data_IF_239639129399
#
_entry.id   IF_239639129399
#
_cell.length_a   1.000
_cell.length_b   1.000
_cell.length_c   1.000
_cell.angle_alpha   90.00
_cell.angle_beta   90.00
_cell.angle_gamma   90.00
#
_symmetry.space_group_name_H-M   'P 1'
#
loop_
_entity.id
_entity.type
_entity.pdbx_description
1 polymer ?
#
# COMPACT_ATOMS: atom_id res chain seq x y z
N UNK A 1 -11.15 12.99 26.11
CA UNK A 1 -12.29 14.23 25.35
C UNK A 1 -13.09 13.41 24.67
N UNK A 2 -14.14 13.47 24.37
CA UNK A 2 -14.89 12.80 23.43
C UNK A 2 -15.75 13.62 21.60
N UNK A 3 -15.56 13.68 20.93
CA UNK A 3 -16.34 14.33 19.84
C UNK A 3 -17.65 13.32 19.10
N UNK A 4 -18.71 14.22 18.63
CA UNK A 4 -19.57 13.81 17.99
C UNK A 4 -19.26 13.97 16.52
N UNK A 5 -18.84 12.75 15.72
CA UNK A 5 -18.53 13.04 13.79
C UNK A 5 -19.59 12.65 13.35
N UNK A 6 -20.67 13.71 13.29
CA UNK A 6 -22.21 13.28 12.82
C UNK A 6 -22.63 12.20 13.56
N UNK A 7 -22.83 10.64 12.95
CA UNK A 7 -24.04 10.00 14.26
C UNK A 7 -23.02 8.75 15.19
N UNK A 8 -21.45 9.15 14.67
CA UNK A 8 -20.48 8.45 15.71
C UNK A 8 -19.81 9.21 16.94
N UNK A 9 -19.47 8.49 17.29
CA UNK A 9 -18.99 9.41 18.52
C UNK A 9 -17.89 8.48 18.98
N UNK A 10 -16.56 9.31 18.97
CA UNK A 10 -15.08 9.34 19.16
C UNK A 10 -14.37 10.18 20.12
N UNK A 11 -13.53 9.16 20.75
CA UNK A 11 -12.74 9.76 22.14
C UNK A 11 -11.28 9.71 21.41
N UNK A 12 -11.07 10.72 21.94
CA UNK A 12 -9.40 11.29 21.72
C UNK A 12 -8.86 11.21 22.73
N UNK A 13 -7.73 10.08 22.31
CA UNK A 13 -6.60 9.80 23.25
C UNK A 13 -5.65 10.85 22.70
N UNK A 14 -4.76 11.54 24.05
CA UNK A 14 -4.22 12.66 23.85
C UNK A 14 -3.35 12.94 25.09
N UNK A 15 -2.74 11.68 25.42
CA UNK A 15 -1.95 11.82 26.45
C UNK A 15 -1.39 10.54 26.17
N UNK A 16 0.09 10.14 26.47
CA UNK A 16 0.82 9.32 26.32
C UNK A 16 0.60 7.70 27.36
N UNK A 17 0.49 8.64 29.06
CA UNK A 17 -0.16 7.39 29.58
C UNK A 17 -1.55 6.92 29.06
N UNK A 18 -2.55 7.51 28.83
CA UNK A 18 -3.73 6.70 28.07
C UNK A 18 -3.37 6.10 26.95
N UNK A 19 -2.42 6.70 25.90
CA UNK A 19 -1.86 5.56 24.25
C UNK A 19 -1.33 4.33 25.06
N UNK A 20 -0.43 4.62 25.99
CA UNK A 20 0.31 3.15 26.47
C UNK A 20 -0.96 2.50 27.45
N UNK A 21 -1.84 2.63 28.21
CA UNK A 21 -2.76 1.38 28.44
C UNK A 21 -3.54 1.08 26.94
N UNK A 22 -3.84 1.42 26.29
CA UNK A 22 -4.64 1.53 25.09
C UNK A 22 -4.20 0.56 24.34
N UNK A 23 -3.21 0.73 24.10
CA UNK A 23 -2.21 0.20 22.85
C UNK A 23 -1.07 -0.71 23.36
N UNK A 24 -0.70 -0.78 24.47
CA UNK A 24 0.00 -1.64 25.04
C UNK A 24 -0.61 -2.68 26.43
N UNK A 25 -1.13 -1.93 26.98
CA UNK A 25 -1.95 -2.73 28.16
C UNK A 25 -3.62 -4.04 27.65
N UNK A 26 -4.32 -2.97 26.77
CA UNK A 26 -5.28 -3.28 26.26
C UNK A 26 -5.57 -3.44 24.98
N UNK A 27 -4.09 -3.86 24.13
CA UNK A 27 -4.41 -3.83 22.68
C UNK A 27 -4.89 -4.00 21.83
N UNK A 28 -5.27 -5.95 22.50
CA UNK A 28 -6.38 -6.82 21.89
C UNK A 28 -7.80 -6.44 21.98
N UNK A 29 -8.26 -5.62 23.34
CA UNK A 29 -9.65 -4.80 23.33
C UNK A 29 -9.77 -3.82 22.34
N UNK A 30 -9.13 -3.02 22.17
CA UNK A 30 -9.02 -2.18 20.98
C UNK A 30 -8.19 -2.10 19.79
N UNK A 31 -7.70 -3.54 19.44
CA UNK A 31 -7.82 -3.76 17.84
C UNK A 31 -8.16 -3.83 16.97
N UNK A 32 -9.88 -3.30 17.17
CA UNK A 32 -10.82 -3.55 16.12
C UNK A 32 -10.48 -2.32 15.31
N UNK A 33 -11.13 -1.98 14.16
CA UNK A 33 -10.88 -0.87 13.04
C UNK A 33 -12.27 0.08 12.61
N UNK A 34 -12.21 0.85 12.59
CA UNK A 34 -13.76 1.91 11.75
C UNK A 34 -13.06 1.38 10.36
N UNK A 35 -14.06 0.87 9.66
CA UNK A 35 -13.54 0.61 8.07
C UNK A 35 -14.55 1.37 7.37
N UNK A 36 -13.90 2.04 7.05
CA UNK A 36 -14.66 3.62 5.67
C UNK A 36 -15.48 2.73 4.87
N UNK A 37 -16.72 3.38 4.24
CA UNK A 37 -17.64 2.36 3.26
C UNK A 37 -16.73 2.27 1.80
N UNK A 38 -15.59 3.46 1.38
CA UNK A 38 -15.07 3.29 0.44
C UNK A 38 -14.51 2.02 -0.24
N UNK A 39 -13.67 1.34 1.17
CA UNK A 39 -12.62 0.44 1.08
C UNK A 39 -13.32 -1.45 0.92
N UNK A 40 -14.85 -0.87 0.90
CA UNK A 40 -15.91 -1.58 0.67
C UNK A 40 -16.04 -2.37 -0.94
N UNK A 41 -14.91 -1.80 -1.98
CA UNK A 41 -15.07 -1.95 -2.88
C UNK A 41 -13.78 -2.84 -3.31
N UNK A 42 -14.14 -3.79 -4.06
CA UNK A 42 -13.64 -5.35 -4.14
C UNK A 42 -13.78 -5.93 -2.99
N UNK A 43 -14.69 -5.85 -1.82
CA UNK A 43 -14.01 -6.68 -0.77
C UNK A 43 -12.91 -6.27 0.05
N UNK A 44 -12.41 -4.82 -0.06
CA UNK A 44 -10.60 -4.88 0.26
C UNK A 44 -10.28 -4.91 1.50
N UNK A 45 -11.45 -4.62 2.71
CA UNK A 45 -11.56 -4.62 3.47
C UNK A 45 -11.03 -6.16 4.41
N UNK A 46 -11.88 -7.26 3.87
CA UNK A 46 -11.99 -8.73 3.96
C UNK A 46 -10.45 -9.41 3.85
N UNK A 47 -9.48 -8.56 2.88
CA UNK A 47 -8.21 -8.77 2.67
C UNK A 47 -7.33 -8.21 2.72
N UNK A 48 -7.22 -7.29 3.11
CA UNK A 48 -6.36 -6.39 3.46
C UNK A 48 -6.40 -5.88 5.32
N UNK A 49 -4.32 -6.15 5.25
CA UNK A 49 -3.99 -5.99 6.74
C UNK A 49 -4.14 -4.65 7.39
N UNK A 50 -4.96 -4.20 6.59
CA UNK A 50 -4.61 -2.57 7.55
C UNK A 50 -6.18 -2.49 7.84
N UNK A 51 -7.46 -3.61 7.43
CA UNK A 51 -8.94 -3.51 7.75
C UNK A 51 -9.18 -4.98 8.47
N UNK A 52 -8.14 -6.20 8.37
CA UNK A 52 -8.51 -7.09 8.85
C UNK A 52 -8.58 -7.33 10.64
N UNK A 53 -9.11 -7.97 11.01
CA UNK A 53 -8.81 -7.95 12.84
C UNK A 53 -7.89 -9.15 12.93
N UNK A 54 -7.70 -8.96 14.21
CA UNK A 54 -6.20 -9.61 14.59
C UNK A 54 -6.62 -11.21 14.55
N UNK A 55 -6.61 -11.93 13.81
CA UNK A 55 -6.94 -13.49 13.30
C UNK A 55 -5.71 -14.43 13.04
N UNK A 56 -5.50 -15.46 12.82
CA UNK A 56 -5.22 -16.15 11.74
C UNK A 56 -4.64 -15.27 10.41
N UNK A 57 -5.71 -15.27 9.58
CA UNK A 57 -5.22 -14.65 8.14
C UNK A 57 -4.83 -13.38 8.17
N UNK A 58 -4.66 -12.85 9.06
CA UNK A 58 -4.02 -11.15 9.46
C UNK A 58 -2.75 -11.52 10.23
N UNK A 59 -2.31 -12.34 11.37
CA UNK A 59 -1.12 -13.04 11.33
C UNK A 59 0.08 -13.45 10.36
N UNK A 60 -0.65 -14.40 9.41
CA UNK A 60 0.08 -14.83 8.41
C UNK A 60 0.36 -13.78 7.71
N UNK A 61 -0.35 -12.68 7.27
CA UNK A 61 0.02 -11.65 5.98
C UNK A 61 0.51 -10.58 6.33
N UNK A 62 0.38 -10.51 8.13
CA UNK A 62 1.88 -9.19 8.98
C UNK A 62 2.95 -9.95 8.48
N UNK A 63 3.29 -11.44 9.19
CA UNK A 63 4.41 -12.56 9.11
C UNK A 63 4.81 -12.60 6.98
N UNK A 64 3.77 -12.85 6.57
CA UNK A 64 4.30 -12.41 4.88
C UNK A 64 5.66 -11.05 4.77
N UNK A 65 4.73 -10.09 5.07
CA UNK A 65 5.44 -8.73 4.78
C UNK A 65 6.37 -8.20 5.52
N UNK A 66 6.77 -8.79 6.98
CA UNK A 66 7.49 -8.44 8.37
C UNK A 66 8.33 -9.15 7.85
N UNK A 67 8.46 -10.33 7.23
CA UNK A 67 10.06 -11.23 6.95
C UNK A 67 10.40 -11.41 5.81
N UNK A 68 9.57 -10.85 4.58
CA UNK A 68 10.04 -11.23 2.86
C UNK A 68 10.08 -9.27 2.64
N UNK A 69 9.14 -8.79 3.09
CA UNK A 69 8.99 -7.51 2.36
C UNK A 69 9.76 -6.46 3.09
N UNK A 70 9.97 -6.19 4.68
CA UNK A 70 10.51 -5.52 5.24
C UNK A 70 11.06 -5.94 6.29
N UNK A 71 11.60 -7.04 5.97
CA UNK A 71 13.62 -7.69 7.02
C UNK A 71 14.11 -6.97 6.92
N UNK A 72 14.96 -6.57 7.42
CA UNK A 72 16.47 -5.95 7.27
C UNK A 72 17.39 -6.54 6.04
N UNK A 73 17.51 -7.41 5.78
CA UNK A 73 18.07 -8.56 4.87
C UNK A 73 17.38 -8.35 3.42
N UNK A 74 15.80 -7.76 3.20
CA UNK A 74 15.57 -7.53 2.32
C UNK A 74 15.59 -6.30 1.93
N UNK A 75 15.57 -5.09 3.28
CA UNK A 75 16.37 -4.05 2.89
C UNK A 75 17.93 -3.52 2.49
N UNK A 76 18.44 -4.74 3.29
CA UNK A 76 19.93 -4.46 2.67
C UNK A 76 19.78 -5.29 1.42
N UNK A 77 19.75 -6.19 1.10
CA UNK A 77 19.75 -6.91 -0.55
C UNK A 77 19.23 -5.62 -1.88
N UNK A 78 17.75 -4.46 -1.22
CA UNK A 78 17.89 -3.38 -2.17
C UNK A 78 18.86 -2.02 -2.11
N UNK A 79 19.85 -2.34 -1.13
CA UNK A 79 20.61 -1.05 -0.92
C UNK A 79 21.45 -0.57 -2.10
N UNK A 80 21.51 -0.87 -2.93
CA UNK A 80 22.03 -0.37 -4.22
C UNK A 80 20.94 0.36 -5.03
N UNK A 81 20.19 -0.72 -5.27
CA UNK A 81 18.98 -0.10 -5.71
C UNK A 81 18.01 1.43 -5.14
N UNK A 82 17.92 1.05 -3.91
CA UNK A 82 18.03 2.54 -3.15
C UNK A 82 18.69 3.86 -3.10
N UNK A 83 20.31 3.74 -3.29
CA UNK A 83 21.19 4.29 -3.80
C UNK A 83 21.01 4.72 -5.08
N UNK A 84 20.66 4.01 -6.04
CA UNK A 84 20.39 4.28 -7.69
C UNK A 84 19.15 5.20 -7.91
N UNK A 85 18.41 5.05 -7.30
CA UNK A 85 17.10 6.33 -7.43
C UNK A 85 16.69 6.91 -6.69
N UNK A 86 18.15 7.08 -5.27
CA UNK A 86 18.15 8.69 -5.12
C UNK A 86 19.01 9.13 -5.89
N UNK A 87 20.21 8.59 -6.46
CA UNK A 87 20.94 9.71 -8.04
C UNK A 87 20.17 9.94 -8.67
N UNK A 88 19.50 9.21 -9.20
CA UNK A 88 18.27 9.48 -10.30
C UNK A 88 17.36 10.90 -9.56
N UNK A 89 17.19 10.91 -8.70
CA UNK A 89 16.11 11.94 -7.86
C UNK A 89 17.43 13.39 -7.68
N UNK A 90 18.18 13.08 -7.42
CA UNK A 90 19.91 14.35 -7.21
C UNK A 90 19.92 14.78 -8.41
N UNK A 91 20.02 13.64 -9.84
CA UNK A 91 20.20 14.28 -11.09
C UNK A 91 19.38 15.29 -11.73
N UNK A 92 17.90 14.63 -11.21
CA UNK A 92 16.47 15.73 -11.58
C UNK A 92 16.70 16.74 -10.97
N UNK A 93 16.70 16.87 -9.85
CA UNK A 93 16.94 18.21 -9.06
C UNK A 93 17.82 19.21 -9.82
N UNK A 94 19.66 18.84 -9.48
CA UNK A 94 20.21 18.92 -10.47
C UNK A 94 19.87 19.50 -12.07
N UNK A 95 19.04 18.99 -12.68
CA UNK A 95 18.68 19.36 -14.38
C UNK A 95 17.92 20.63 -13.83
N UNK A 96 16.68 20.27 -12.96
CA UNK A 96 15.86 21.49 -12.60
C UNK A 96 16.21 23.27 -12.13
N UNK A 97 17.51 22.64 -11.33
CA UNK A 97 18.09 24.14 -11.05
C UNK A 97 19.04 24.41 -12.20
N UNK A 98 19.63 23.90 -12.93
CA UNK A 98 20.47 24.39 -13.91
C UNK A 98 19.21 25.34 -14.99
N UNK A 99 18.18 24.80 -15.17
CA UNK A 99 17.05 25.41 -16.23
C UNK A 99 16.13 26.27 -15.74
N UNK A 100 16.40 26.18 -14.16
CA UNK A 100 15.83 27.39 -13.15
C UNK A 100 14.37 26.63 -13.27
N UNK A 101 13.53 25.39 -13.27
CA UNK A 101 12.53 24.96 -13.22
C UNK A 101 12.50 24.91 -11.42
N UNK A 102 11.04 25.29 -10.99
CA UNK A 102 10.49 24.82 -9.74
C UNK A 102 10.36 23.42 -9.51
N UNK A 103 10.89 22.57 -8.73
CA UNK A 103 10.67 21.37 -8.42
C UNK A 103 9.13 21.14 -7.23
N UNK A 104 8.48 20.41 -7.89
CA UNK A 104 7.68 19.52 -6.94
C UNK A 104 7.82 18.18 -6.06
N UNK A 105 8.31 18.96 -4.91
CA UNK A 105 8.78 18.04 -4.31
C UNK A 105 8.17 16.52 -3.71
N UNK A 106 6.93 16.99 -3.61
CA UNK A 106 5.62 15.93 -3.35
C UNK A 106 5.30 15.44 -4.52
N UNK A 107 5.24 15.44 -5.95
CA UNK A 107 5.50 14.71 -6.87
C UNK A 107 6.56 14.06 -7.35
N UNK A 108 8.26 14.60 -7.19
CA UNK A 108 9.44 13.97 -7.15
C UNK A 108 9.28 12.87 -6.00
N UNK A 109 9.21 13.10 -4.84
CA UNK A 109 8.98 11.82 -3.81
C UNK A 109 8.47 10.35 -4.10
N UNK A 110 6.95 10.91 -4.65
CA UNK A 110 6.12 9.95 -4.76
C UNK A 110 6.42 9.33 -5.96
N UNK A 111 7.20 9.47 -7.13
CA UNK A 111 7.65 8.98 -7.95
C UNK A 111 9.29 7.95 -7.88
N UNK A 112 9.51 8.48 -6.55
CA UNK A 112 10.90 7.85 -6.41
C UNK A 112 10.44 6.71 -5.44
N UNK A 113 9.72 6.85 -4.54
CA UNK A 113 9.11 6.08 -3.77
C UNK A 113 8.34 4.64 -4.27
N UNK A 114 7.45 5.25 -5.61
CA UNK A 114 6.51 4.08 -6.01
C UNK A 114 7.46 3.77 -6.70
N UNK A 115 8.72 4.07 -8.00
CA UNK A 115 10.07 3.10 -8.60
C UNK A 115 10.65 2.35 -7.75
N UNK A 116 10.96 2.69 -6.41
CA UNK A 116 11.84 1.63 -5.51
C UNK A 116 10.31 0.67 -5.09
N UNK A 117 9.48 0.81 -4.34
CA UNK A 117 8.27 -0.07 -4.28
C UNK A 117 8.05 -1.21 -5.49
N UNK A 118 8.08 -0.75 -6.85
CA UNK A 118 7.99 -1.06 -7.69
C UNK A 118 8.85 -2.29 -8.15
N UNK A 119 10.03 -1.82 -7.82
CA UNK A 119 11.17 -2.99 -8.22
C UNK A 119 11.61 -3.76 -7.37
N UNK A 120 11.28 -3.53 -5.83
CA UNK A 120 11.05 -4.62 -4.89
C UNK A 120 10.39 -5.37 -4.97
N UNK A 121 8.84 -4.94 -5.19
CA UNK A 121 7.80 -6.10 -5.25
C UNK A 121 7.71 -6.74 -6.47
N UNK A 122 7.92 -5.94 -7.61
CA UNK A 122 7.76 -6.80 -8.91
C UNK A 122 9.10 -7.22 -9.75
N UNK A 123 10.29 -6.45 -9.66
CA UNK A 123 11.57 -6.01 -10.36
C UNK A 123 11.18 -5.40 -11.25
N UNK A 124 10.01 -4.40 -11.50
CA UNK A 124 9.88 -3.51 -12.33
C UNK A 124 9.95 -2.52 -12.45
N UNK A 125 10.97 -1.34 -13.25
CA UNK A 125 11.36 0.20 -13.32
C UNK A 125 10.06 0.64 -13.58
N UNK A 126 9.21 1.01 -12.84
CA UNK A 126 8.09 1.99 -12.74
C UNK A 126 8.70 3.43 -12.75
N UNK A 127 9.69 4.01 -13.20
CA UNK A 127 10.36 5.31 -13.11
C UNK A 127 10.43 6.02 -14.89
N UNK A 128 10.48 4.91 -15.60
CA UNK A 128 10.44 5.20 -16.66
C UNK A 128 9.15 5.96 -17.46
N UNK A 129 9.14 7.36 -17.46
CA UNK A 129 8.39 8.12 -18.25
C UNK A 129 7.44 7.64 -19.92
N UNK A 130 8.61 6.53 -20.80
CA UNK A 130 7.91 6.41 -22.22
C UNK A 130 7.57 5.21 -21.76
N UNK A 131 6.68 4.78 -20.65
CA UNK A 131 5.48 3.78 -21.14
C UNK A 131 4.69 4.65 -20.05
N UNK A 132 3.67 3.96 -21.04
CA UNK A 132 2.24 4.43 -20.60
C UNK A 132 1.40 3.76 -19.57
N UNK A 133 1.81 2.42 -19.36
CA UNK A 133 1.42 1.76 -18.60
C UNK A 133 2.03 1.98 -17.37
N UNK A 134 2.82 2.41 -17.38
CA UNK A 134 4.16 3.09 -16.21
C UNK A 134 3.00 4.52 -15.44
N UNK A 135 2.50 5.44 -16.15
CA UNK A 135 2.19 6.39 -16.12
C UNK A 135 1.15 5.81 -15.09
N UNK A 136 -0.15 5.13 -16.26
CA UNK A 136 -1.08 4.98 -15.87
C UNK A 136 -0.91 4.56 -14.39
N UNK A 137 -0.51 3.75 -13.97
CA UNK A 137 -0.24 2.73 -12.86
C UNK A 137 -0.10 4.04 -11.82
N UNK A 138 0.65 4.51 -11.81
CA UNK A 138 1.09 5.88 -10.90
C UNK A 138 -0.31 6.80 -10.41
N UNK A 139 -1.28 6.74 -11.24
CA UNK A 139 -2.02 7.77 -12.07
C UNK A 139 -3.23 7.04 -10.58
N UNK A 140 -3.52 6.03 -11.43
CA UNK A 140 -4.29 4.73 -10.18
C UNK A 140 -4.02 5.37 -8.91
N UNK A 141 -2.76 4.84 -8.31
CA UNK A 141 -2.24 4.79 -6.82
C UNK A 141 -2.63 6.34 -6.53
N UNK A 142 -2.16 7.80 -7.37
CA UNK A 142 -2.58 8.76 -7.00
C UNK A 142 -4.11 9.00 -6.77
N UNK A 143 -5.15 8.42 -7.49
CA UNK A 143 -6.55 8.29 -6.99
C UNK A 143 -6.80 7.57 -6.27
N UNK A 144 -6.48 6.74 -5.59
CA UNK A 144 -6.87 5.98 -5.00
C UNK A 144 -6.37 7.01 -3.55
N UNK A 145 -5.42 7.58 -3.60
CA UNK A 145 -4.88 7.85 -2.31
C UNK A 145 -5.39 9.25 -1.58
N UNK A 146 -6.08 10.01 -3.03
CA UNK A 146 -6.57 10.80 -2.90
C UNK A 146 -8.09 10.69 -2.79
N UNK A 147 -8.84 9.55 -3.16
CA UNK A 147 -10.57 8.96 -2.76
C UNK A 147 -10.29 8.64 -1.30
N UNK A 148 -8.82 8.15 -0.62
CA UNK A 148 -9.17 7.12 0.42
C UNK A 148 -9.07 8.80 1.52
N UNK A 149 -8.28 9.42 1.03
CA UNK A 149 -7.67 11.14 1.83
C UNK A 149 -9.09 11.70 2.08
N UNK A 150 -9.90 12.01 1.26
CA UNK A 150 -11.30 12.47 1.66
C UNK A 150 -12.05 12.13 2.25
N UNK A 151 -12.96 13.01 3.39
CA UNK A 151 -14.07 12.77 4.15
C UNK A 151 -15.35 12.81 3.26
N UNK A 152 -15.54 11.50 3.59
CA UNK A 152 -16.64 10.92 3.47
C UNK A 152 -17.91 10.67 4.51
N UNK A 153 -19.04 11.43 3.48
CA UNK A 153 -20.25 11.43 4.63
C UNK A 153 -21.23 10.66 4.77
N UNK A 154 -20.60 9.41 3.88
CA UNK A 154 -21.27 8.37 4.41
C UNK A 154 -20.66 7.34 5.58
N UNK A 155 -19.37 8.09 5.95
CA UNK A 155 -18.81 7.35 6.98
C UNK A 155 -19.06 7.64 8.46
N UNK A 156 -19.95 8.93 8.39
CA UNK A 156 -20.54 9.47 9.52
C UNK A 156 -22.36 9.58 9.48
N UNK A 157 -22.76 9.11 8.26
CA UNK A 157 -24.27 8.78 8.53
C UNK A 157 -24.61 8.09 7.80
N UNK A 158 -25.27 7.13 8.49
CA UNK A 158 -25.45 5.40 8.14
C UNK A 158 -26.25 5.51 6.96
N UNK A 159 -27.51 6.67 7.21
CA UNK A 159 -28.12 6.79 6.11
C UNK A 159 -27.97 6.89 4.65
N UNK A 160 -26.85 7.31 4.63
CA UNK A 160 -26.07 7.90 3.03
C UNK A 160 -25.88 6.68 2.34
N UNK A 161 -25.92 5.59 2.88
CA UNK A 161 -24.59 4.55 2.74
C UNK A 161 -25.09 3.91 1.15
N UNK A 162 -26.45 3.80 0.63
CA UNK A 162 -26.79 3.47 -0.37
C UNK A 162 -27.09 4.26 -1.47
N UNK A 163 -26.66 5.52 -1.71
CA UNK A 163 -26.26 6.59 -2.38
C UNK A 163 -25.25 7.08 -3.41
N UNK A 164 -24.20 7.00 -1.92
CA UNK A 164 -22.78 7.43 -2.85
C UNK A 164 -22.95 8.61 -2.73
N UNK A 165 -23.09 9.63 -2.02
CA UNK A 165 -23.29 11.35 -2.61
C UNK A 165 -22.10 11.81 -2.88
N UNK A 166 -20.95 11.44 -2.29
CA UNK A 166 -19.92 11.73 -2.89
C UNK A 166 -19.33 11.37 -4.40
N UNK A 167 -19.89 10.10 -4.59
CA UNK A 167 -19.12 9.22 -5.53
C UNK A 167 -17.75 8.23 -5.09
N UNK A 168 -17.34 8.58 -3.98
CA UNK A 168 -16.38 7.96 -3.54
C UNK A 168 -16.00 6.93 -3.64
N UNK A 169 -16.85 5.72 -3.39
CA UNK A 169 -16.86 4.58 -3.21
C UNK A 169 -17.07 3.99 -4.73
N UNK A 170 -17.57 4.71 -5.29
CA UNK A 170 -17.94 4.65 -6.95
C UNK A 170 -16.54 4.26 -7.56
N UNK A 171 -15.92 5.60 -7.54
CA UNK A 171 -14.54 5.88 -8.11
C UNK A 171 -13.72 4.56 -7.52
N UNK A 172 -13.52 4.56 -6.39
CA UNK A 172 -12.50 3.64 -5.43
C UNK A 172 -12.98 2.26 -6.35
N UNK A 173 -13.89 1.62 -6.11
CA UNK A 173 -14.35 0.66 -7.06
C UNK A 173 -13.37 0.47 -8.39
N UNK A 174 -13.55 1.47 -9.29
CA UNK A 174 -12.81 1.94 -10.65
C UNK A 174 -11.67 1.60 -10.36
N UNK A 175 -10.80 2.65 -9.67
CA UNK A 175 -9.64 2.26 -9.34
C UNK A 175 -8.90 0.95 -9.08
N UNK A 176 -9.56 0.70 -7.93
CA UNK A 176 -9.18 -1.04 -7.78
C UNK A 176 -9.44 -1.79 -8.30
N UNK A 177 -10.36 -1.83 -9.55
CA UNK A 177 -10.42 -2.57 -10.31
C UNK A 177 -9.27 -2.83 -11.52
N UNK A 178 -8.61 -1.03 -11.81
CA UNK A 178 -8.03 -1.50 -12.90
C UNK A 178 -6.27 -1.66 -12.04
N UNK A 179 -6.48 -1.47 -10.89
CA UNK A 179 -4.73 -1.49 -10.78
C UNK A 179 -4.95 -3.45 -9.90
N UNK A 180 -6.21 -3.88 -9.78
CA UNK A 180 -5.72 -5.48 -9.65
C UNK A 180 -5.89 -6.30 -10.74
N UNK A 181 -6.04 -5.88 -11.96
CA UNK A 181 -5.98 -6.77 -13.04
C UNK A 181 -4.57 -5.99 -13.61
N UNK A 182 -4.36 -4.68 -13.53
CA UNK A 182 -2.66 -4.35 -13.51
C UNK A 182 -1.75 -5.73 -12.80
N UNK A 183 -1.97 -5.83 -11.30
CA UNK A 183 -1.73 -6.87 -10.60
C UNK A 183 -1.41 -8.31 -11.22
N UNK A 184 -2.48 -8.50 -11.11
CA UNK A 184 -3.32 -9.69 -11.84
C UNK A 184 -1.88 -10.39 -13.74
N UNK A 185 -2.30 -9.33 -14.32
CA UNK A 185 -1.26 -9.56 -15.03
C UNK A 185 0.51 -9.73 -15.09
N UNK A 186 0.99 -8.82 -13.90
CA UNK A 186 2.52 -8.76 -13.48
C UNK A 186 2.57 -10.51 -12.69
N UNK A 187 1.53 -11.06 -12.20
CA UNK A 187 1.25 -12.41 -11.55
C UNK A 187 1.64 -13.45 -12.40
N UNK A 188 0.84 -13.48 -13.49
CA UNK A 188 0.34 -13.54 -14.60
C UNK A 188 1.73 -14.36 -15.27
N UNK A 189 2.48 -13.09 -15.71
CA UNK A 189 3.38 -12.89 -16.60
C UNK A 189 4.61 -14.05 -15.75
N UNK A 190 4.46 -13.58 -14.45
CA UNK A 190 5.57 -14.31 -13.69
C UNK A 190 5.32 -15.61 -13.51
N UNK A 191 4.56 -16.18 -13.34
CA UNK A 191 3.54 -17.44 -13.21
C UNK A 191 4.20 -18.38 -14.46
N UNK A 192 4.04 -17.08 -15.66
CA UNK A 192 4.57 -18.31 -17.20
C UNK A 192 6.19 -18.07 -17.09
N UNK A 193 7.13 -17.12 -16.53
CA UNK A 193 8.20 -17.30 -16.31
C UNK A 193 8.83 -18.44 -15.57
N UNK A 194 8.11 -18.90 -14.43
CA UNK A 194 8.33 -19.80 -13.58
C UNK A 194 7.87 -21.24 -14.78
N UNK A 195 6.80 -21.30 -15.04
CA UNK A 195 6.70 -22.30 -16.01
C UNK A 195 7.85 -22.84 -17.04
N UNK A 196 8.12 -21.80 -17.67
CA UNK A 196 9.30 -21.84 -18.90
C UNK A 196 10.60 -22.35 -17.86
N UNK A 197 11.23 -22.25 -17.00
CA UNK A 197 12.66 -22.34 -16.13
C UNK A 197 13.19 -21.14 -16.74
N UNK A 198 12.93 -20.13 -17.39
CA UNK A 198 13.63 -18.54 -17.08
C UNK A 198 13.45 -18.02 -15.93
N UNK A 199 12.75 -18.06 -15.16
CA UNK A 199 12.88 -17.71 -13.64
C UNK A 199 14.68 -18.18 -13.72
N UNK A 200 15.56 -16.49 -14.09
CA UNK A 200 16.46 -16.49 -13.03
C UNK A 200 15.98 -15.81 -11.12
N UNK A 201 17.20 -16.56 -10.82
CA UNK A 201 16.85 -16.61 -9.18
C UNK A 201 16.38 -14.95 -8.44
N UNK A 202 15.59 -14.51 -9.46
CA UNK A 202 14.71 -13.19 -8.72
C UNK A 202 13.79 -13.30 -7.59
N UNK A 203 14.13 -13.51 -6.27
CA UNK A 203 13.71 -13.87 -5.22
C UNK A 203 13.28 -12.55 -4.74
N UNK A 204 12.04 -11.48 -5.35
CA UNK A 204 11.78 -10.79 -5.59
C UNK A 204 10.20 -10.86 -4.52
N UNK A 205 9.41 -10.00 -4.48
CA UNK A 205 8.45 -10.10 -3.15
C UNK A 205 7.38 -11.30 -3.85
N UNK A 206 7.04 -10.68 -5.08
CA UNK A 206 5.96 -11.58 -5.43
C UNK A 206 6.14 -13.07 -5.87
N UNK A 207 7.47 -13.89 -6.07
CA UNK A 207 8.08 -14.83 -5.56
C UNK A 207 8.35 -15.72 -4.21
N UNK A 208 8.27 -14.50 -3.48
CA UNK A 208 8.48 -14.99 -1.95
C UNK A 208 6.82 -15.39 -1.65
N UNK A 209 5.45 -14.23 -1.88
CA UNK A 209 4.39 -14.81 -1.53
C UNK A 209 3.36 -15.75 -2.70
N UNK A 210 3.71 -15.91 -3.59
CA UNK A 210 3.53 -17.39 -4.63
C UNK A 210 4.23 -18.47 -4.29
N UNK A 211 5.38 -18.59 -3.47
CA UNK A 211 5.29 -19.85 -2.74
C UNK A 211 5.03 -20.01 -1.30
N UNK A 212 4.80 -18.82 -0.83
CA UNK A 212 4.08 -19.34 0.56
C UNK A 212 2.34 -19.63 0.15
N UNK A 213 2.14 -18.76 -0.77
CA UNK A 213 0.45 -19.37 -1.47
C UNK A 213 0.54 -21.08 -1.74
N UNK A 214 1.73 -21.35 -2.29
CA UNK A 214 1.75 -22.95 -2.39
C UNK A 214 2.32 -23.90 -1.40
N UNK A 215 2.39 -23.13 -0.85
CA UNK A 215 3.05 -24.16 0.45
C UNK A 215 2.02 -24.32 1.71
N UNK A 216 0.56 -23.10 2.06
CA UNK A 216 0.21 -23.67 2.88
C UNK A 216 -1.05 -23.01 2.48
N UNK A 217 -1.37 -22.73 1.63
CA UNK A 217 -2.87 -22.03 1.23
C UNK A 217 -3.50 -20.79 1.68
N UNK A 218 -3.03 -20.46 2.68
CA UNK A 218 -3.49 -19.28 3.60
C UNK A 218 -3.29 -17.79 3.05
N UNK A 219 -2.65 -18.10 2.30
CA UNK A 219 -2.43 -16.35 1.03
C UNK A 219 -2.59 -17.10 -0.71
N UNK A 220 -3.77 -16.53 -0.63
CA UNK A 220 -3.89 -17.12 -1.99
C UNK A 220 -4.00 -15.79 -2.41
N UNK A 221 -3.85 -15.80 -4.30
CA UNK A 221 -3.65 -14.53 -5.01
C UNK A 221 -4.69 -13.54 -5.05
N UNK A 222 -5.92 -13.59 -4.41
CA UNK A 222 -6.57 -12.33 -4.54
C UNK A 222 -5.87 -11.62 -2.79
N UNK A 223 -5.62 -12.30 -1.89
CA UNK A 223 -4.40 -11.78 -1.22
C UNK A 223 -3.53 -11.01 -1.53
N UNK A 224 -2.42 -11.34 -2.45
CA UNK A 224 -1.15 -11.08 -2.82
C UNK A 224 -1.57 -9.88 -3.46
N UNK A 225 -3.10 -9.93 -4.34
CA UNK A 225 -3.03 -8.20 -4.93
C UNK A 225 -3.39 -7.41 -4.50
N UNK A 226 -4.30 -8.05 -3.13
CA UNK A 226 -4.64 -6.58 -1.61
C UNK A 226 -3.40 -6.58 -1.28
N UNK A 227 -2.61 -7.30 -0.95
CA UNK A 227 -1.57 -7.02 -0.42
C UNK A 227 -0.52 -5.90 -0.38
N UNK A 228 -0.02 -6.12 -2.15
CA UNK A 228 0.43 -5.77 -3.26
C UNK A 228 -0.13 -4.17 -3.12
N UNK A 229 -1.58 -3.89 -2.91
CA UNK A 229 -1.66 -2.17 -2.90
C UNK A 229 -1.66 -1.97 -1.27
N UNK A 230 -1.77 -2.61 -0.56
CA UNK A 230 -1.50 -2.01 1.07
C UNK A 230 0.17 -1.89 0.42
N UNK A 231 1.07 -2.04 0.15
CA UNK A 231 2.70 -1.19 0.47
C UNK A 231 2.39 -0.48 -1.06
N UNK A 232 1.37 -0.07 -1.79
CA UNK A 232 1.88 1.56 -2.42
C UNK A 232 0.66 2.30 -1.74
N UNK A 233 0.61 2.09 -0.94
CA UNK A 233 -0.43 2.73 -0.19
C UNK A 233 0.51 4.01 0.69
N UNK A 234 0.68 5.03 1.27
CA UNK A 234 1.25 5.36 2.17
C UNK A 234 0.46 5.16 3.45
N UNK A 235 1.52 4.21 3.80
CA UNK A 235 0.86 4.20 5.73
C UNK A 235 1.29 5.19 6.09
N UNK A 236 -0.09 5.78 6.99
CA UNK A 236 0.17 6.64 8.22
C UNK A 236 1.79 6.78 8.61
N UNK A 237 2.03 7.75 9.14
CA UNK A 237 3.29 8.31 9.60
C UNK A 237 3.98 7.25 11.18
N UNK A 238 2.99 6.52 11.80
CA UNK A 238 3.05 5.43 11.87
C UNK A 238 4.26 4.61 11.58
N UNK A 239 3.83 3.94 10.87
CA UNK A 239 4.84 3.15 9.50
C UNK A 239 5.77 3.33 8.68
N UNK A 240 5.75 4.88 8.54
CA UNK A 240 6.59 5.76 7.76
C UNK A 240 7.99 6.02 8.48
N UNK A 241 7.99 5.95 9.69
CA UNK A 241 9.02 5.95 10.63
C UNK A 241 10.11 5.02 10.78
N UNK A 242 9.52 3.42 10.03
CA UNK A 242 10.65 2.37 9.76
C UNK A 242 11.12 2.78 8.45
N UNK A 243 10.69 2.87 7.20
CA UNK A 243 11.20 3.12 5.87
C UNK A 243 12.43 4.01 5.57
N UNK A 244 11.89 5.21 6.29
CA UNK A 244 12.79 6.54 5.84
C UNK A 244 13.66 6.85 6.97
N UNK A 245 13.79 5.73 8.04
CA UNK A 245 14.75 5.64 8.99
C UNK A 245 15.96 4.70 9.13
N UNK A 246 15.80 4.30 8.17
CA UNK A 246 16.96 3.42 7.57
C UNK A 246 17.18 3.60 5.78
#
# INVERSE_FOLDING_TARGET
MSLKLGQKTAVVISSPALAKEILQKQDLAFSTRSIPNAVHAHGHHKYSTVWLPVADQWRSLRKALNSNIFSGNRLDGSQNLRQQKVQELIQYVGKCCQEGIAVDIGSAAFKTSLNLLSNTIFSIDMADPTQDSVQHFRHLIWQIMVEIGKPNLVDYFSILKKIDPQGIRRRLKSHFGDTFEMFGRLIDERLELRRSGKSGAENDVIDILLNISEENGEINRTHIEHLCLVCFLPFPPSINSIIISF
#
